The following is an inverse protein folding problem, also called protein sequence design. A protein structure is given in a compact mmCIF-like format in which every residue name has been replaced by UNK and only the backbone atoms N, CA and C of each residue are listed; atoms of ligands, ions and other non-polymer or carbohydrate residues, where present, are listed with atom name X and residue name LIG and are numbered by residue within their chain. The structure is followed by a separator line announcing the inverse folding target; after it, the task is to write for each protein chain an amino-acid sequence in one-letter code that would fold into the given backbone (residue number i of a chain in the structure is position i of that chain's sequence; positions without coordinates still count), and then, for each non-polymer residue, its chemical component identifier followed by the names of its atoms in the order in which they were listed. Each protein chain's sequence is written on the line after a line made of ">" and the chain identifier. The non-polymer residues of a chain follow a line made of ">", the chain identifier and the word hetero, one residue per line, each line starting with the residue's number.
data_IF_265494317118
#
_entry.id   IF_265494317118
#
_cell.length_a   1.000
_cell.length_b   1.000
_cell.length_c   1.000
_cell.angle_alpha   90.00
_cell.angle_beta   90.00
_cell.angle_gamma   90.00
#
_symmetry.space_group_name_H-M   'P 1'
#
loop_
_entity.id
_entity.type
_entity.pdbx_description
1 polymer ?
#
# COMPACT_ATOMS: atom_id res chain seq x y z
N UNK A 1 2.54 -41.55 28.90
CA UNK A 1 3.21 -41.28 28.81
C UNK A 1 3.10 -39.74 27.35
N UNK A 2 2.12 -38.26 28.04
CA UNK A 2 1.68 -37.47 27.65
C UNK A 2 2.34 -36.78 26.15
N UNK A 3 2.13 -36.47 25.66
CA UNK A 3 3.21 -35.40 24.13
C UNK A 3 1.44 -34.11 23.84
N UNK A 4 1.58 -33.64 24.80
CA UNK A 4 0.99 -32.22 24.77
C UNK A 4 1.68 -31.13 24.44
N UNK A 5 2.13 -31.30 23.01
CA UNK A 5 2.67 -30.24 22.05
C UNK A 5 2.44 -28.90 22.21
N UNK A 6 2.94 -28.06 22.92
CA UNK A 6 2.72 -26.49 23.34
C UNK A 6 2.19 -26.01 21.47
N UNK A 7 1.06 -25.54 21.22
CA UNK A 7 0.85 -24.64 20.42
C UNK A 7 1.35 -23.44 21.16
N UNK A 8 2.76 -23.27 20.49
CA UNK A 8 3.06 -21.72 20.85
C UNK A 8 2.28 -21.04 20.08
N UNK A 9 1.02 -20.47 20.39
CA UNK A 9 -0.11 -19.44 20.00
C UNK A 9 1.41 -17.69 19.55
N UNK A 10 1.20 -17.42 18.29
CA UNK A 10 2.24 -16.29 18.35
C UNK A 10 1.45 -14.89 19.11
N UNK A 11 1.62 -14.45 20.40
CA UNK A 11 0.97 -13.50 20.81
C UNK A 11 1.15 -12.20 19.96
N UNK A 12 0.40 -12.15 18.64
CA UNK A 12 0.55 -11.13 18.14
C UNK A 12 -0.81 -10.42 18.62
N UNK A 13 -1.09 -10.26 19.81
CA UNK A 13 -2.27 -8.81 20.10
C UNK A 13 -1.99 -7.50 19.75
N UNK A 14 -2.77 -6.90 18.98
CA UNK A 14 -2.36 -5.72 18.64
C UNK A 14 -2.18 -4.96 19.68
N UNK A 15 -1.24 -3.57 19.31
CA UNK A 15 -1.34 -2.43 20.28
C UNK A 15 -2.39 -2.59 21.55
N UNK A 16 -1.59 -2.39 22.83
CA UNK A 16 -3.39 -3.20 23.83
C UNK A 16 -3.76 -0.94 23.93
N UNK A 17 -4.38 -0.64 23.38
CA UNK A 17 -5.28 1.01 23.30
C UNK A 17 -4.65 1.77 22.38
N UNK A 18 -4.85 1.49 21.17
CA UNK A 18 -4.20 2.30 19.99
C UNK A 18 -5.80 3.15 19.83
N UNK A 19 -5.65 4.40 20.47
CA UNK A 19 -6.40 5.35 20.33
C UNK A 19 -6.63 6.01 18.89
N UNK A 20 -6.11 5.61 18.29
CA UNK A 20 -5.87 6.06 16.62
C UNK A 20 -6.73 5.18 15.62
N UNK A 21 -7.49 4.58 16.42
CA UNK A 21 -8.71 3.38 15.25
C UNK A 21 -9.62 3.94 15.51
N UNK A 22 -10.75 4.60 14.05
CA UNK A 22 -11.68 4.95 14.46
C UNK A 22 -12.75 4.33 14.68
N UNK A 23 -13.50 5.53 15.29
CA UNK A 23 -14.47 4.43 16.64
C UNK A 23 -15.75 5.04 15.84
N UNK A 24 -15.79 6.05 15.45
CA UNK A 24 -17.28 6.81 14.60
C UNK A 24 -17.01 6.95 13.25
N UNK A 25 -18.25 6.60 12.79
CA UNK A 25 -18.34 7.14 10.95
C UNK A 25 -17.51 8.89 10.57
N UNK A 26 -17.87 9.60 11.45
CA UNK A 26 -16.96 10.18 10.85
C UNK A 26 -15.92 10.29 10.83
N UNK A 27 -14.74 9.48 12.09
CA UNK A 27 -13.43 9.67 11.69
C UNK A 27 -13.01 8.18 10.14
N UNK A 28 -13.61 7.67 10.45
CA UNK A 28 -13.70 6.60 9.36
C UNK A 28 -13.66 7.12 7.68
N UNK A 29 -14.81 8.29 7.96
CA UNK A 29 -14.97 9.25 6.98
C UNK A 29 -13.62 9.94 6.78
N UNK A 30 -13.16 10.38 7.48
CA UNK A 30 -11.73 11.67 7.05
C UNK A 30 -10.92 10.73 7.09
N UNK A 31 -10.74 10.08 7.37
CA UNK A 31 -9.56 8.25 7.17
C UNK A 31 -10.45 8.28 5.06
N UNK A 32 -10.82 7.73 5.24
CA UNK A 32 -11.70 7.73 3.59
C UNK A 32 -11.21 9.27 2.58
N UNK A 33 -11.68 10.10 3.03
CA UNK A 33 -11.07 11.40 2.25
C UNK A 33 -9.87 11.63 1.92
N UNK A 34 -9.22 11.80 3.13
CA UNK A 34 -7.59 11.38 2.74
C UNK A 34 -6.92 10.56 2.03
N UNK A 35 -7.00 9.23 1.82
CA UNK A 35 -6.80 7.97 0.90
C UNK A 35 -7.13 9.15 -0.28
N UNK A 36 -8.57 9.02 -0.51
CA UNK A 36 -9.30 9.39 -1.84
C UNK A 36 -8.62 10.80 -2.52
N UNK A 37 -7.62 11.45 -1.18
CA UNK A 37 -7.64 12.64 -2.25
C UNK A 37 -5.59 12.24 -2.48
N UNK A 38 -5.12 11.36 -1.86
CA UNK A 38 -3.77 10.78 -2.24
C UNK A 38 -4.50 9.92 -3.49
N UNK A 39 -5.04 9.27 -3.62
CA UNK A 39 -4.82 8.38 -4.85
C UNK A 39 -5.22 9.35 -6.27
N UNK A 40 -5.82 10.47 -6.25
CA UNK A 40 -6.39 11.69 -7.13
C UNK A 40 -5.04 13.01 -7.49
N UNK A 41 -3.97 12.30 -6.18
CA UNK A 41 -3.03 13.85 -5.77
C UNK A 41 -2.33 13.48 -7.68
N UNK A 42 -2.00 14.17 -8.20
CA UNK A 42 -0.49 14.20 -9.52
C UNK A 42 0.21 15.15 -9.04
N UNK A 43 0.65 15.57 -8.01
CA UNK A 43 2.20 16.10 -7.71
C UNK A 43 3.14 15.33 -7.30
N UNK A 44 4.48 15.76 -7.40
CA UNK A 44 4.96 14.67 -6.36
C UNK A 44 5.23 13.28 -6.83
N UNK A 45 4.55 12.63 -7.64
CA UNK A 45 4.20 11.21 -7.91
C UNK A 45 5.90 10.74 -9.20
N UNK A 46 6.14 9.56 -7.74
CA UNK A 46 7.32 8.74 -8.52
C UNK A 46 7.57 8.29 -9.50
N UNK A 47 6.67 7.94 -9.80
CA UNK A 47 6.17 7.02 -11.37
C UNK A 47 6.93 7.63 -12.71
N UNK A 48 7.70 7.31 -13.73
CA UNK A 48 7.70 7.90 -14.53
C UNK A 48 6.84 8.64 -15.22
N UNK A 49 6.97 10.10 -15.64
CA UNK A 49 6.05 10.75 -16.35
C UNK A 49 5.43 10.25 -17.36
N UNK A 50 6.55 9.98 -18.70
CA UNK A 50 6.63 9.61 -19.91
C UNK A 50 6.42 8.04 -19.87
N UNK A 51 5.74 7.22 -18.62
CA UNK A 51 5.21 5.79 -19.09
C UNK A 51 3.51 6.14 -19.40
N UNK A 52 3.11 4.84 -20.03
CA UNK A 52 2.61 4.97 -21.07
C UNK A 52 1.00 5.29 -19.59
N UNK A 53 1.65 4.01 -18.67
CA UNK A 53 0.24 3.82 -17.85
C UNK A 53 -0.38 5.23 -16.64
N UNK A 54 0.70 5.92 -16.18
CA UNK A 54 0.71 7.31 -16.17
C UNK A 54 0.19 8.31 -17.33
N UNK A 55 0.17 8.11 -17.99
CA UNK A 55 -0.31 9.57 -19.20
C UNK A 55 -1.43 9.02 -19.33
N UNK A 56 -2.08 7.86 -19.67
CA UNK A 56 -2.83 7.48 -20.02
C UNK A 56 -4.93 7.25 -18.44
N UNK A 57 -3.71 7.41 -17.64
CA UNK A 57 -4.75 7.00 -16.13
C UNK A 57 -4.79 7.90 -15.16
N UNK A 58 -3.41 8.74 -14.73
CA UNK A 58 -2.99 9.46 -13.98
C UNK A 58 -2.65 11.28 -14.14
N UNK A 59 -2.57 10.93 -15.15
CA UNK A 59 -2.14 12.49 -15.45
C UNK A 59 -2.76 13.78 -16.08
N UNK A 60 -4.11 13.86 -16.13
CA UNK A 60 -5.20 14.49 -16.22
C UNK A 60 -6.13 14.08 -14.88
N UNK A 61 -6.04 14.80 -14.12
CA UNK A 61 -7.28 14.74 -13.10
C UNK A 61 -8.24 15.36 -12.78
N UNK A 62 -8.40 15.87 -14.22
CA UNK A 62 -9.79 16.50 -14.86
C UNK A 62 -10.66 15.62 -15.11
N UNK A 63 -10.16 14.37 -16.04
CA UNK A 63 -10.59 13.60 -16.24
C UNK A 63 -9.97 11.75 -16.23
N UNK A 64 -10.16 11.99 -14.88
CA UNK A 64 -9.87 10.26 -13.93
C UNK A 64 -10.35 8.97 -14.66
N UNK A 65 -9.40 8.50 -15.12
CA UNK A 65 -10.05 6.77 -15.97
C UNK A 65 -10.92 5.73 -14.77
N UNK A 66 -10.09 5.92 -13.59
CA UNK A 66 -11.02 5.52 -12.88
C UNK A 66 -12.36 6.07 -11.89
N UNK A 67 -13.59 5.90 -11.92
CA UNK A 67 -14.41 6.72 -11.35
C UNK A 67 -14.33 7.28 -9.96
N UNK A 68 -14.41 8.02 -9.34
CA UNK A 68 -14.65 8.89 -7.93
C UNK A 68 -15.00 7.77 -7.33
N UNK A 69 -16.42 7.37 -7.48
CA UNK A 69 -16.93 6.01 -6.18
C UNK A 69 -16.33 5.08 -6.32
N UNK A 70 -15.64 3.89 -7.67
CA UNK A 70 -14.88 3.15 -7.31
C UNK A 70 -13.86 3.63 -6.77
N UNK A 71 -12.98 4.41 -6.91
CA UNK A 71 -11.73 4.66 -5.96
C UNK A 71 -12.59 5.32 -4.54
N UNK A 72 -13.54 5.92 -4.31
CA UNK A 72 -13.47 5.52 -2.71
C UNK A 72 -14.24 4.26 -1.83
N UNK A 73 -14.72 3.46 -2.97
CA UNK A 73 -14.99 1.68 -2.40
C UNK A 73 -13.52 1.35 -2.04
N UNK A 74 -12.71 1.17 -3.00
CA UNK A 74 -11.41 0.89 -2.54
C UNK A 74 -11.21 1.45 -1.31
N UNK A 75 -11.10 2.84 -0.89
CA UNK A 75 -10.67 3.55 0.35
C UNK A 75 -11.21 2.91 1.25
N UNK A 76 -12.80 2.82 1.30
CA UNK A 76 -13.35 1.79 2.72
C UNK A 76 -12.50 0.82 2.56
N UNK A 77 -12.57 -0.35 1.99
CA UNK A 77 -12.05 -1.97 1.64
C UNK A 77 -10.35 -1.29 2.80
N UNK A 78 -9.56 -0.20 2.18
CA UNK A 78 -8.30 -0.33 2.44
C UNK A 78 -8.59 -0.05 4.15
N UNK A 79 -9.03 0.96 4.78
CA UNK A 79 -10.16 1.14 5.51
C UNK A 79 -10.45 -0.03 6.73
N UNK A 80 -10.95 -0.93 6.06
CA UNK A 80 -11.76 -2.04 6.59
C UNK A 80 -10.68 -3.08 6.97
N UNK A 81 -9.60 -3.51 5.94
CA UNK A 81 -8.40 -4.15 6.34
C UNK A 81 -7.74 -3.80 7.39
N UNK A 82 -7.60 -2.01 7.21
CA UNK A 82 -6.80 -2.02 8.21
C UNK A 82 -7.03 -2.08 9.52
N UNK A 83 -8.36 -1.76 9.37
CA UNK A 83 -9.43 -1.63 10.95
C UNK A 83 -9.00 -3.30 11.49
N UNK A 84 -9.54 -4.01 10.58
CA UNK A 84 -9.40 -5.60 11.28
C UNK A 84 -8.18 -6.12 11.45
N UNK A 85 -7.11 -5.65 10.69
CA UNK A 85 -5.55 -6.09 11.03
C UNK A 85 -5.19 -5.12 12.78
N UNK A 86 -5.29 -4.05 13.30
CA UNK A 86 -5.93 -3.54 14.49
C UNK A 86 -6.33 -4.05 15.37
N UNK A 87 -7.73 -4.42 15.38
CA UNK A 87 -8.41 -5.34 16.34
C UNK A 87 -8.47 -6.90 16.47
N UNK A 88 -8.26 -7.38 15.55
CA UNK A 88 -8.24 -9.00 15.71
C UNK A 88 -6.78 -9.50 15.38
N UNK A 89 -5.99 -8.88 14.99
CA UNK A 89 -4.79 -9.43 14.46
C UNK A 89 -4.36 -9.68 13.47
N UNK A 90 -3.27 -10.19 12.65
CA UNK A 90 -2.39 -10.38 11.58
C UNK A 90 -3.14 -11.35 10.85
N UNK A 91 -3.70 -12.48 11.74
CA UNK A 91 -4.19 -13.74 11.35
C UNK A 91 -6.21 -13.42 10.48
N UNK A 92 -6.80 -12.39 11.07
CA UNK A 92 -7.91 -11.99 10.64
C UNK A 92 -7.95 -11.49 9.47
N UNK A 93 -6.61 -11.02 8.45
CA UNK A 93 -6.99 -10.84 7.41
C UNK A 93 -6.92 -11.94 6.49
N UNK A 94 -7.06 -13.26 6.59
CA UNK A 94 -7.16 -14.56 5.96
C UNK A 94 -5.69 -14.39 4.58
N UNK A 95 -4.37 -14.25 5.58
CA UNK A 95 -3.59 -13.87 4.63
C UNK A 95 -3.08 -14.82 3.97
N UNK A 96 -3.08 -16.18 3.70
CA UNK A 96 -2.24 -17.29 3.76
C UNK A 96 -1.07 -17.27 2.60
N UNK A 97 -0.37 -17.02 3.84
CA UNK A 97 0.83 -16.11 3.16
C UNK A 97 1.78 -17.35 3.82
N UNK A 98 1.75 -18.26 2.82
CA UNK A 98 3.25 -19.13 3.02
C UNK A 98 4.71 -19.08 2.15
N UNK A 99 4.77 -17.69 2.17
CA UNK A 99 6.05 -16.95 1.79
C UNK A 99 6.77 -16.25 2.77
N UNK A 100 7.39 -17.07 3.46
CA UNK A 100 8.49 -16.38 5.03
C UNK A 100 8.91 -15.09 5.24
N UNK A 101 9.38 -14.44 3.62
CA UNK A 101 9.80 -13.43 3.52
C UNK A 101 8.75 -12.56 3.85
N UNK A 102 7.82 -12.51 3.44
CA UNK A 102 6.51 -11.67 3.51
C UNK A 102 6.04 -11.40 4.71
N UNK A 103 5.74 -12.61 5.67
CA UNK A 103 5.67 -12.80 6.94
C UNK A 103 6.23 -12.32 7.65
N UNK A 104 7.68 -12.20 7.52
CA UNK A 104 8.53 -11.35 8.52
C UNK A 104 8.38 -10.03 7.83
N UNK A 105 8.32 -9.60 6.94
CA UNK A 105 8.08 -8.06 6.71
C UNK A 105 6.86 -7.46 7.03
N UNK A 106 6.00 -8.41 7.49
CA UNK A 106 4.38 -8.38 8.07
C UNK A 106 4.31 -8.02 9.57
N UNK A 107 4.99 -9.39 10.26
CA UNK A 107 5.86 -9.29 11.82
C UNK A 107 6.70 -7.89 12.24
N UNK A 108 7.14 -7.31 11.41
CA UNK A 108 8.20 -6.39 11.20
C UNK A 108 7.34 -4.79 11.11
N UNK A 109 5.67 -4.89 11.20
CA UNK A 109 5.12 -4.03 11.36
C UNK A 109 3.80 -4.31 12.04
N UNK A 110 4.51 -5.33 12.98
CA UNK A 110 3.28 -5.11 13.96
C UNK A 110 3.12 -4.12 15.11
N UNK A 111 4.42 -3.20 15.42
CA UNK A 111 4.28 -2.15 16.30
C UNK A 111 3.80 -1.40 15.59
N UNK A 112 2.93 -1.02 14.74
CA UNK A 112 2.49 0.25 13.83
C UNK A 112 1.78 0.46 14.63
N UNK A 113 1.05 1.66 14.82
CA UNK A 113 -0.33 2.58 15.17
C UNK A 113 -0.74 2.59 13.86
N UNK A 114 -2.28 2.27 14.41
CA UNK A 114 -3.35 2.60 13.26
C UNK A 114 -3.08 3.71 12.23
N UNK A 115 -2.88 4.74 13.16
CA UNK A 115 -2.62 6.37 12.28
C UNK A 115 -1.63 5.94 11.10
N UNK A 116 -0.31 5.16 11.92
CA UNK A 116 0.86 4.89 11.41
C UNK A 116 0.78 4.44 9.91
N UNK A 117 0.20 3.08 10.30
CA UNK A 117 -0.17 2.03 9.20
C UNK A 117 -1.17 3.20 7.88
N UNK A 118 -1.85 4.25 8.45
CA UNK A 118 -2.50 4.57 7.52
C UNK A 118 -1.96 5.33 6.24
N UNK A 119 -1.27 6.49 7.63
CA UNK A 119 -0.25 7.27 7.01
C UNK A 119 1.04 6.69 5.77
N UNK A 120 1.57 6.04 6.41
CA UNK A 120 1.83 5.04 5.51
C UNK A 120 1.38 4.90 3.79
N UNK A 121 -0.37 4.59 3.84
CA UNK A 121 -0.84 4.19 3.13
C UNK A 121 -1.22 5.45 2.00
N UNK A 122 -1.49 6.26 3.09
CA UNK A 122 -1.68 7.71 2.13
C UNK A 122 -0.50 8.19 0.75
N UNK A 123 0.97 7.94 2.07
CA UNK A 123 1.81 8.51 1.18
C UNK A 123 2.15 7.42 -0.37
N UNK A 124 1.89 6.66 0.01
CA UNK A 124 2.08 5.18 -0.63
C UNK A 124 1.12 5.84 -2.19
N UNK A 125 -0.05 5.70 -1.95
CA UNK A 125 -0.90 6.92 -2.76
C UNK A 125 -0.51 7.83 -3.40
N UNK A 126 -0.45 8.89 -3.11
CA UNK A 126 0.03 9.81 -3.33
C UNK A 126 1.43 10.29 -4.05
N UNK A 127 1.77 9.14 -3.46
CA UNK A 127 3.34 9.50 -4.84
C UNK A 127 3.56 8.07 -5.84
N UNK A 128 2.93 6.97 -5.96
CA UNK A 128 3.26 5.92 -6.80
C UNK A 128 1.43 5.46 -7.25
N UNK A 129 1.68 6.05 -8.55
CA UNK A 129 0.51 5.39 -9.18
C UNK A 129 0.05 3.85 -10.24
N UNK A 130 1.03 3.42 -10.48
CA UNK A 130 1.58 2.05 -10.73
C UNK A 130 1.09 0.94 -9.42
N UNK A 131 0.72 1.63 -8.33
CA UNK A 131 0.39 0.99 -7.06
C UNK A 131 -1.33 1.17 -7.00
N UNK A 132 -1.81 2.58 -7.32
CA UNK A 132 -3.30 2.75 -7.45
C UNK A 132 -3.53 1.68 -8.55
N UNK A 133 -3.10 1.52 -9.45
CA UNK A 133 -3.72 1.04 -10.79
C UNK A 133 -3.99 -0.70 -10.37
N UNK A 134 -2.74 -1.08 -9.58
CA UNK A 134 -2.85 -2.26 -8.84
C UNK A 134 -3.98 -2.80 -7.98
N UNK A 135 -3.93 -1.53 -7.20
CA UNK A 135 -5.23 -1.73 -6.10
C UNK A 135 -6.16 -1.56 -6.46
N UNK A 136 -6.63 -0.85 -7.37
CA UNK A 136 -7.88 -0.57 -8.40
C UNK A 136 -8.04 -2.08 -9.39
N UNK A 137 -7.29 -2.75 -9.29
CA UNK A 137 -7.23 -4.27 -10.02
C UNK A 137 -7.42 -4.98 -9.35
N UNK A 138 -7.99 -4.93 -7.71
CA UNK A 138 -7.80 -5.61 -6.45
C UNK A 138 -6.91 -6.56 -5.97
N UNK A 139 -5.59 -6.68 -6.66
CA UNK A 139 -4.55 -7.72 -6.98
C UNK A 139 -3.19 -7.67 -5.98
N UNK A 140 -3.47 -6.32 -4.67
CA UNK A 140 -2.53 -6.14 -3.77
C UNK A 140 -3.39 -5.22 -2.81
N UNK A 141 -4.58 -5.40 -2.06
CA UNK A 141 -5.60 -5.12 -1.38
C UNK A 141 -4.68 -4.97 -0.35
N UNK A 142 -4.43 -6.65 0.40
CA UNK A 142 -4.72 -7.05 1.76
C UNK A 142 -2.83 -7.10 1.90
N UNK A 143 -1.73 -7.51 1.00
CA UNK A 143 -0.94 -7.26 1.34
C UNK A 143 -0.39 -5.70 0.92
N UNK A 144 -0.90 -4.64 0.62
CA UNK A 144 -0.69 -3.33 0.76
C UNK A 144 -0.43 -2.91 2.12
N UNK A 145 -1.87 -3.29 2.39
CA UNK A 145 -2.50 -3.06 4.15
C UNK A 145 -1.91 -3.61 5.05
N UNK A 146 -1.26 -4.00 4.82
CA UNK A 146 -0.48 -5.34 5.32
C UNK A 146 0.83 -5.03 5.90
N UNK A 147 1.80 -4.28 4.85
CA UNK A 147 3.69 -3.91 4.86
C UNK A 147 3.35 -2.23 4.17
N UNK A 148 2.44 -1.32 4.21
CA UNK A 148 2.80 -0.08 3.54
C UNK A 148 4.05 0.18 3.99
N UNK A 149 4.62 0.63 4.69
CA UNK A 149 6.13 0.95 4.69
C UNK A 149 6.73 0.19 3.85
N UNK A 150 7.13 -0.52 4.18
CA UNK A 150 8.34 -1.73 3.17
C UNK A 150 8.01 -1.41 1.51
N UNK A 151 6.76 -1.46 1.30
CA UNK A 151 5.85 -1.24 -0.11
C UNK A 151 5.98 0.47 -0.39
N UNK A 152 6.25 1.48 0.55
CA UNK A 152 6.93 2.68 0.32
C UNK A 152 7.98 3.25 0.21
N UNK A 153 9.29 2.30 0.58
CA UNK A 153 10.45 2.09 0.67
C UNK A 153 10.58 1.64 -0.56
N UNK A 154 10.44 0.45 -1.39
CA UNK A 154 10.39 -0.47 -2.61
C UNK A 154 10.18 0.49 -3.23
N UNK A 155 8.91 0.91 -3.37
CA UNK A 155 8.91 2.13 -4.38
C UNK A 155 9.56 3.46 -5.20
N UNK A 156 10.29 3.89 -3.45
CA UNK A 156 11.59 4.84 -3.44
C UNK A 156 12.32 4.23 -4.37
N UNK A 157 13.44 3.13 -3.57
CA UNK A 157 14.06 2.49 -4.03
C UNK A 157 14.33 2.23 -6.19
N UNK A 158 12.98 1.35 -6.32
CA UNK A 158 12.62 0.98 -7.18
C UNK A 158 13.15 2.47 -8.58
N UNK A 159 12.35 3.21 -8.15
CA UNK A 159 12.05 4.31 -9.08
C UNK A 159 13.72 5.21 -9.23
N UNK A 160 14.99 4.69 -8.09
CA UNK A 160 16.35 5.43 -8.78
C UNK A 160 16.66 4.02 -9.46
N UNK A 161 16.65 2.89 -9.04
CA UNK A 161 16.93 1.71 -10.10
C UNK A 161 16.69 1.94 -11.65
N UNK A 162 15.04 2.36 -12.11
CA UNK A 162 14.32 2.48 -12.85
C UNK A 162 15.17 3.29 -13.73
N UNK A 163 15.81 4.65 -13.42
CA UNK A 163 16.07 5.56 -13.78
C UNK A 163 17.26 5.20 -14.57
N UNK A 164 18.38 4.55 -13.64
CA UNK A 164 19.68 4.38 -14.25
C UNK A 164 19.57 3.24 -15.21
N UNK A 165 18.71 2.71 -14.89
CA UNK A 165 18.23 1.47 -16.33
C UNK A 165 17.80 2.21 -17.92
N UNK A 166 17.32 3.06 -17.35
CA UNK A 166 16.62 3.91 -18.70
C UNK A 166 17.54 4.84 -19.14
N UNK A 167 18.80 5.68 -18.48
CA UNK A 167 20.02 5.87 -19.04
C UNK A 167 21.01 5.31 -19.62
N UNK A 168 21.07 3.90 -18.63
CA UNK A 168 21.86 2.93 -19.47
C UNK A 168 21.15 3.03 -21.21
N UNK A 169 19.39 2.65 -21.36
CA UNK A 169 19.66 2.14 -22.26
C UNK A 169 19.11 2.89 -23.56
N UNK A 170 19.23 4.39 -22.68
CA UNK A 170 19.59 5.48 -23.71
C UNK A 170 20.43 5.44 -24.72
N UNK A 171 21.76 5.59 -23.43
CA UNK A 171 23.29 5.71 -24.39
C UNK A 171 23.44 4.23 -24.88
N UNK A 172 22.98 3.51 -24.70
CA UNK A 172 23.45 2.10 -25.46
C UNK A 172 22.69 2.27 -26.86
N UNK A 173 21.27 3.00 -26.95
CA UNK A 173 21.10 3.24 -28.31
C UNK A 173 21.13 3.89 -29.07
N UNK A 174 22.05 5.53 -28.16
CA UNK A 174 22.61 6.90 -28.63
C UNK A 174 24.34 5.53 -29.88
N UNK A 175 24.73 4.89 -28.82
CA UNK A 175 26.00 4.05 -29.56
C UNK A 175 25.41 3.33 -30.78
N UNK A 176 24.64 2.68 -30.70
CA UNK A 176 24.18 2.04 -32.06
C UNK A 176 23.90 2.76 -33.03
N UNK A 177 23.40 4.32 -33.05
CA UNK A 177 22.73 4.78 -34.00
C UNK A 177 24.05 5.82 -34.46
N UNK A 178 25.37 5.73 -34.61
CA UNK A 178 26.64 6.30 -34.21
C UNK A 178 27.00 5.36 -35.13
#
# INVERSE_FOLDING_TARGET
>A
HQARAACDTPTEMPPAGDATIPTTQQDRGSWVLRLKVAMLNTDNVTDSKTGQVYLNRSADPSRPFYKINEMEKVCWEMLTVATTIHTYGPVAIAFPCHDKMLQKKFEATQYYTFETRMNCMIELMACNKARCDKLMAGSILAELVAIPGEKSRSSKGNAGQNRKKQKTMEAGRAARAG
#
